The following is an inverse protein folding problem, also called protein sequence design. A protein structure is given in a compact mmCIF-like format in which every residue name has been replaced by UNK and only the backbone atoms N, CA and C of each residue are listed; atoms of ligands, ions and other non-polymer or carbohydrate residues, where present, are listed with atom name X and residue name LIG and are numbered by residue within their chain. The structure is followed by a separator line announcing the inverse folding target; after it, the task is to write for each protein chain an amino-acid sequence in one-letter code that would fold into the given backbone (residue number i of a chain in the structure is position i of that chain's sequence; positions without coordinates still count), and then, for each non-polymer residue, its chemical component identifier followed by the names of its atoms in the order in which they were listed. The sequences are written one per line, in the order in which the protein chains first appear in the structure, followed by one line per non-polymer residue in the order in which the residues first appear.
data_IF_971338724455
#
_entry.id   IF_971338724455
#
_cell.length_a   1.000
_cell.length_b   1.000
_cell.length_c   1.000
_cell.angle_alpha   90.00
_cell.angle_beta   90.00
_cell.angle_gamma   90.00
#
_symmetry.space_group_name_H-M   'P 1'
#
loop_
_entity.id
_entity.type
_entity.pdbx_description
1 polymer ?
#
# COMPACT_ATOMS: atom_id res chain seq x y z
N UNK A 1 -12.53 -27.25 -42.20
CA UNK A 1 -13.06 -26.39 -41.21
C UNK A 1 -12.08 -25.78 -40.42
N UNK A 2 -11.31 -25.16 -40.49
CA UNK A 2 -9.60 -25.00 -39.03
C UNK A 2 -10.00 -22.95 -39.04
N UNK A 3 -10.57 -22.32 -38.21
CA UNK A 3 -10.60 -21.69 -37.74
C UNK A 3 -9.83 -21.25 -36.98
N UNK A 4 -8.42 -20.23 -37.44
CA UNK A 4 -7.34 -19.64 -36.35
C UNK A 4 -7.98 -18.39 -35.81
N UNK A 5 -8.30 -19.04 -33.78
CA UNK A 5 -8.44 -17.16 -33.64
C UNK A 5 -7.02 -16.58 -33.32
N UNK A 6 -7.51 -15.40 -33.96
CA UNK A 6 -6.35 -14.54 -33.67
C UNK A 6 -6.53 -13.75 -32.34
N UNK A 7 -4.89 -13.88 -32.31
CA UNK A 7 -4.51 -13.20 -30.97
C UNK A 7 -4.71 -11.54 -30.78
N UNK A 8 -5.37 -10.59 -30.17
CA UNK A 8 -6.04 -9.37 -29.78
C UNK A 8 -4.53 -8.80 -28.89
N UNK A 9 -4.03 -8.28 -29.66
CA UNK A 9 -2.58 -7.50 -29.51
C UNK A 9 -3.21 -6.65 -28.57
N UNK A 10 -2.32 -5.99 -27.23
CA UNK A 10 -3.03 -4.92 -26.71
C UNK A 10 -2.60 -3.82 -27.21
N UNK A 11 -3.36 -3.09 -27.38
CA UNK A 11 -3.69 -1.62 -28.37
C UNK A 11 -2.99 -0.99 -27.11
N UNK A 12 -1.72 -0.31 -27.03
CA UNK A 12 -0.88 0.41 -26.32
C UNK A 12 -1.81 1.89 -25.91
N UNK A 13 -2.74 1.90 -24.93
CA UNK A 13 -3.63 2.72 -24.27
C UNK A 13 -2.07 3.66 -23.78
N UNK A 14 -1.84 4.91 -23.94
CA UNK A 14 -1.45 5.89 -23.65
C UNK A 14 -1.26 5.62 -22.08
N UNK A 15 -0.83 5.91 -21.14
CA UNK A 15 -0.77 5.67 -19.43
C UNK A 15 -1.33 7.12 -19.55
N UNK A 16 -2.82 7.35 -19.76
CA UNK A 16 -3.08 8.84 -18.68
C UNK A 16 -2.84 9.12 -17.48
N UNK A 17 -2.07 9.98 -16.69
CA UNK A 17 -1.30 9.45 -15.88
C UNK A 17 -2.26 10.25 -14.83
N UNK A 18 -2.81 8.92 -14.12
CA UNK A 18 -4.01 9.11 -12.98
C UNK A 18 -3.26 9.46 -11.95
N UNK A 19 -3.28 11.34 -12.13
CA UNK A 19 -3.21 12.23 -10.87
C UNK A 19 -3.62 11.40 -9.25
N UNK A 20 -2.47 11.13 -8.74
CA UNK A 20 -3.28 10.35 -7.04
C UNK A 20 -1.86 10.11 -6.41
N UNK A 21 -1.70 10.49 -5.86
CA UNK A 21 0.11 10.55 -4.99
C UNK A 21 0.70 8.85 -4.65
N UNK A 22 0.90 8.30 -5.19
CA UNK A 22 1.38 6.92 -5.22
C UNK A 22 1.88 6.78 -3.49
N UNK A 23 1.15 5.93 -3.03
CA UNK A 23 1.73 5.51 -1.77
C UNK A 23 2.57 4.36 -2.46
N UNK A 24 4.23 4.49 -1.67
CA UNK A 24 5.01 3.93 -2.44
C UNK A 24 4.75 2.43 -2.11
N UNK A 25 5.12 1.29 -2.90
CA UNK A 25 4.61 0.21 -3.31
C UNK A 25 5.60 -0.77 -2.13
N UNK A 26 7.17 -0.11 -1.12
CA UNK A 26 7.76 -0.43 -0.52
C UNK A 26 7.25 -0.54 1.01
N UNK A 27 6.01 0.43 1.48
CA UNK A 27 5.44 0.35 2.79
C UNK A 27 5.01 -0.76 3.51
N UNK A 28 5.44 -0.91 4.44
CA UNK A 28 5.14 -2.32 5.14
C UNK A 28 3.15 -1.88 5.22
N UNK A 29 2.37 -2.85 5.78
CA UNK A 29 1.02 -2.18 5.98
C UNK A 29 0.28 -3.80 6.88
N UNK A 30 -0.38 -2.55 8.07
CA UNK A 30 -1.01 -3.80 9.07
C UNK A 30 -2.36 -3.03 9.10
N UNK A 31 -3.26 -4.07 9.09
CA UNK A 31 -4.88 -3.37 9.58
C UNK A 31 -5.00 -3.36 11.05
N UNK A 32 -5.10 -1.91 11.21
CA UNK A 32 -5.82 -1.47 12.77
C UNK A 32 -7.15 -2.13 13.10
N UNK A 33 -7.73 -2.97 14.06
CA UNK A 33 -9.23 -3.40 14.44
C UNK A 33 -9.71 -2.33 14.49
N UNK A 34 -11.33 -2.31 14.58
CA UNK A 34 -12.28 -0.90 14.97
C UNK A 34 -13.48 -2.26 15.32
N UNK A 35 -14.31 -1.65 16.28
CA UNK A 35 -15.74 -2.38 16.72
C UNK A 35 -16.53 -2.68 15.67
N UNK A 36 -16.71 -2.47 14.25
CA UNK A 36 -16.80 -3.13 12.74
C UNK A 36 -15.65 -3.15 11.72
N UNK A 37 -15.50 -3.97 11.20
CA UNK A 37 -14.41 -3.98 10.40
C UNK A 37 -14.45 -3.25 9.52
N UNK A 38 -15.68 -2.68 8.76
CA UNK A 38 -15.31 -1.71 7.75
C UNK A 38 -14.83 -0.13 8.42
N UNK A 39 -15.09 -0.36 9.67
CA UNK A 39 -14.80 1.29 10.10
C UNK A 39 -13.03 1.62 10.45
N UNK A 40 -12.20 0.18 10.71
CA UNK A 40 -10.92 -0.51 10.89
C UNK A 40 -10.14 0.50 9.98
N UNK A 41 -9.07 0.51 9.52
CA UNK A 41 -7.65 1.38 8.98
C UNK A 41 -7.15 0.48 8.91
N UNK A 42 -6.20 0.54 7.65
CA UNK A 42 -4.89 0.51 7.79
C UNK A 42 -3.82 1.10 7.78
N UNK A 43 -2.65 0.83 8.24
CA UNK A 43 -1.44 1.48 8.95
C UNK A 43 -0.14 1.54 7.73
N UNK A 44 0.42 2.29 7.21
CA UNK A 44 1.18 1.87 5.96
C UNK A 44 2.70 2.70 6.72
N UNK A 45 4.24 1.67 7.08
CA UNK A 45 5.18 2.58 7.50
C UNK A 45 6.28 1.85 6.90
N UNK A 46 7.07 2.37 6.71
CA UNK A 46 8.45 2.21 5.86
C UNK A 46 9.60 1.83 6.75
N UNK A 47 10.14 0.41 6.29
CA UNK A 47 10.97 -0.13 7.11
C UNK A 47 12.30 0.50 7.39
N UNK A 48 12.40 1.47 6.40
CA UNK A 48 14.07 1.84 6.25
C UNK A 48 13.68 3.22 7.20
N UNK A 49 12.87 3.44 7.23
CA UNK A 49 12.57 4.91 7.94
C UNK A 49 12.35 6.01 7.43
N UNK A 50 12.18 6.10 6.33
CA UNK A 50 11.91 7.08 4.94
C UNK A 50 10.56 8.36 5.03
N UNK A 51 10.76 9.20 5.13
CA UNK A 51 9.74 10.09 5.09
C UNK A 51 8.59 9.62 4.52
N UNK A 52 7.13 9.87 5.17
CA UNK A 52 5.69 9.02 4.76
C UNK A 52 5.14 10.04 4.01
N UNK A 53 4.74 9.73 2.82
CA UNK A 53 3.91 10.85 2.13
C UNK A 53 2.72 10.84 2.95
N UNK A 54 1.84 12.12 3.03
CA UNK A 54 0.74 12.42 3.20
C UNK A 54 -0.80 12.75 2.28
N UNK A 55 -0.98 11.99 1.92
CA UNK A 55 -2.21 11.86 0.98
C UNK A 55 -3.06 12.82 1.57
N UNK A 56 -4.50 13.04 0.85
CA UNK A 56 -5.37 13.58 1.73
C UNK A 56 -6.69 12.40 2.76
N UNK A 57 -6.89 12.72 3.99
CA UNK A 57 -7.57 12.03 4.38
C UNK A 57 -6.74 11.05 5.14
N UNK A 58 -5.39 11.14 4.96
CA UNK A 58 -4.48 10.21 6.06
C UNK A 58 -4.20 10.54 7.49
N UNK A 59 -3.78 10.20 7.92
CA UNK A 59 -3.25 10.69 9.55
C UNK A 59 -2.14 9.92 9.75
N UNK A 60 -0.75 10.94 9.90
CA UNK A 60 -0.01 10.33 10.99
C UNK A 60 -0.06 9.73 11.86
N UNK A 61 0.29 8.13 12.46
CA UNK A 61 0.11 8.37 14.17
C UNK A 61 1.64 6.84 14.11
N UNK A 62 1.51 6.63 16.04
CA UNK A 62 2.99 6.06 16.35
C UNK A 62 2.16 4.74 16.24
N UNK A 63 2.85 3.79 15.50
CA UNK A 63 2.79 2.64 15.41
C UNK A 63 3.77 2.24 16.18
N UNK A 64 3.66 0.69 17.21
CA UNK A 64 4.79 0.46 18.02
C UNK A 64 4.75 -1.06 17.39
N UNK A 65 6.39 -1.45 16.54
CA UNK A 65 6.67 -2.65 15.53
C UNK A 65 7.94 -3.67 16.44
N UNK A 66 7.76 -4.69 16.00
CA UNK A 66 8.76 -5.46 16.53
C UNK A 66 9.95 -5.79 15.46
N UNK A 67 10.57 -5.46 15.35
CA UNK A 67 11.60 -5.52 14.28
C UNK A 67 13.13 -6.69 14.49
N UNK A 68 13.69 -7.40 13.65
CA UNK A 68 14.72 -7.92 13.87
C UNK A 68 16.12 -7.33 14.42
N UNK A 69 16.60 -7.33 15.02
CA UNK A 69 17.96 -6.45 16.05
C UNK A 69 19.06 -7.20 16.25
N UNK A 70 19.98 -7.82 15.30
CA UNK A 70 21.16 -8.22 15.52
C UNK A 70 20.67 -9.67 15.34
N UNK A 71 21.09 -10.29 16.48
CA UNK A 71 20.27 -12.11 16.53
C UNK A 71 19.02 -12.08 17.37
N UNK A 72 18.63 -11.08 17.81
CA UNK A 72 17.32 -11.17 18.45
C UNK A 72 16.17 -9.94 17.80
N UNK A 73 15.38 -9.48 18.30
CA UNK A 73 14.14 -9.00 18.11
C UNK A 73 14.36 -7.30 19.06
N UNK A 74 13.75 -5.95 18.80
CA UNK A 74 13.25 -4.77 19.52
C UNK A 74 12.12 -4.28 19.19
N UNK A 75 11.39 -3.91 20.49
CA UNK A 75 10.30 -3.26 20.10
C UNK A 75 10.91 -1.78 19.60
N UNK A 76 10.00 -1.12 18.50
CA UNK A 76 10.26 0.66 18.33
C UNK A 76 8.99 1.04 17.75
N UNK A 77 8.92 2.39 18.32
CA UNK A 77 8.03 3.58 17.63
C UNK A 77 8.25 4.05 16.13
N UNK A 78 7.21 3.69 15.61
CA UNK A 78 7.70 4.39 13.84
C UNK A 78 6.11 5.38 14.00
N UNK A 79 6.91 6.21 12.64
CA UNK A 79 5.90 6.85 12.22
C UNK A 79 5.06 6.01 11.15
N UNK A 80 3.53 5.84 11.21
CA UNK A 80 2.53 4.99 10.26
C UNK A 80 1.60 6.00 9.54
N UNK A 81 1.55 5.78 8.58
CA UNK A 81 0.50 6.68 7.68
C UNK A 81 -1.23 5.79 7.44
N UNK A 82 -1.93 6.28 8.87
CA UNK A 82 -3.37 5.53 8.50
C UNK A 82 -4.37 6.24 7.73
N UNK A 83 -5.02 4.74 6.95
CA UNK A 83 -6.20 5.62 6.22
C UNK A 83 -7.16 4.15 6.31
N UNK A 84 -8.58 5.10 6.63
CA UNK A 84 -9.81 3.82 6.14
C UNK A 84 -9.83 3.05 5.08
N UNK A 85 -10.46 1.98 5.24
CA UNK A 85 -10.45 1.07 4.54
C UNK A 85 -10.49 1.24 2.94
N UNK A 86 -11.33 2.18 2.65
CA UNK A 86 -11.59 2.92 1.78
C UNK A 86 -10.81 3.40 0.60
N UNK A 87 -10.17 3.91 1.41
CA UNK A 87 -8.94 4.76 0.54
C UNK A 87 -7.51 4.04 0.62
N UNK A 88 -7.58 2.88 1.46
CA UNK A 88 -6.55 2.46 1.14
C UNK A 88 -6.17 0.87 0.43
N UNK A 89 -7.55 0.40 0.10
CA UNK A 89 -8.02 -0.68 -0.44
C UNK A 89 -7.24 -0.56 -2.38
N UNK A 90 -7.10 0.39 -2.81
CA UNK A 90 -7.33 0.98 -3.89
C UNK A 90 -5.25 0.98 -4.27
N UNK A 91 -4.82 1.55 -3.44
CA UNK A 91 -3.34 1.55 -3.03
C UNK A 91 -2.31 0.17 -2.74
N UNK A 92 -3.08 -0.53 -2.14
CA UNK A 92 -2.92 -2.32 -2.33
C UNK A 92 -2.93 -2.73 -3.45
N UNK A 93 -4.57 -2.83 -4.27
CA UNK A 93 -4.75 -3.50 -5.16
C UNK A 93 -3.24 -2.63 -6.60
N UNK A 94 -3.23 -2.03 -6.28
CA UNK A 94 -2.11 -0.92 -7.02
C UNK A 94 -0.90 -1.73 -7.35
N UNK A 95 -0.20 -1.87 -5.76
CA UNK A 95 0.86 -2.81 -5.53
C UNK A 95 0.86 -3.69 -5.79
N UNK A 96 -0.03 -4.89 -5.59
CA UNK A 96 -0.08 -5.64 -6.28
C UNK A 96 0.32 -6.15 -8.24
N UNK A 97 0.17 -4.75 -8.52
CA UNK A 97 0.21 -4.89 -9.80
C UNK A 97 1.79 -4.01 -10.46
N UNK A 98 2.33 -3.82 -9.52
CA UNK A 98 3.54 -2.79 -9.87
C UNK A 98 4.63 -4.12 -10.21
N UNK A 99 5.37 -3.97 -11.22
CA UNK A 99 6.26 -4.81 -11.70
C UNK A 99 7.75 -4.26 -11.12
N UNK A 100 7.51 -5.07 -9.74
CA UNK A 100 9.03 -5.06 -8.89
C UNK A 100 10.24 -4.51 -9.71
#
# INVERSE_FOLDING_TARGET
MSGTAAVAERTGGSRETATGLPVPVRLASVYLPAPLPREGRLAFWDPEGDPLPTPPGGTIHELTVVRRHGAGVRRRRVPALTLPLAGALPLLVGARRDPA
#
